data_IF_682535811724
#
_entry.id   IF_682535811724
#
_cell.length_a   1.000
_cell.length_b   1.000
_cell.length_c   1.000
_cell.angle_alpha   90.00
_cell.angle_beta   90.00
_cell.angle_gamma   90.00
#
_symmetry.space_group_name_H-M   'P 1'
#
loop_
_entity.id
_entity.type
_entity.pdbx_description
1 polymer ?
#
# COMPACT_ATOMS: atom_id res chain seq x y z
N UNK A 1 10.74 -19.82 5.10
CA UNK A 1 10.31 -18.43 6.34
C UNK A 1 11.20 -17.29 5.59
N UNK A 2 12.14 -16.88 4.99
CA UNK A 2 12.25 -15.36 4.81
C UNK A 2 11.62 -14.74 3.96
N UNK A 3 11.20 -15.54 2.66
CA UNK A 3 10.62 -15.05 1.63
C UNK A 3 9.12 -14.37 1.95
N UNK A 4 8.54 -15.47 3.01
CA UNK A 4 7.29 -14.96 3.31
C UNK A 4 7.45 -13.86 4.31
N UNK A 5 8.62 -13.41 4.82
CA UNK A 5 8.86 -12.32 5.98
C UNK A 5 9.36 -10.95 4.53
N UNK A 6 9.44 -11.45 3.75
CA UNK A 6 10.09 -10.36 3.07
C UNK A 6 8.91 -9.73 1.84
N UNK A 7 8.28 -10.48 1.83
CA UNK A 7 6.80 -10.16 1.12
C UNK A 7 6.01 -9.27 1.42
N UNK A 8 5.83 -9.95 3.51
CA UNK A 8 4.65 -8.95 4.34
C UNK A 8 5.66 -7.59 4.86
N UNK A 9 6.54 -7.41 4.47
CA UNK A 9 6.94 -6.31 4.81
C UNK A 9 7.08 -5.75 3.38
N UNK A 10 7.06 -5.99 2.67
CA UNK A 10 6.95 -5.70 0.96
C UNK A 10 5.63 -4.77 1.18
N UNK A 11 4.51 -5.53 1.69
CA UNK A 11 2.59 -4.98 1.80
C UNK A 11 2.56 -4.37 2.85
N UNK A 12 3.45 -4.13 3.67
CA UNK A 12 3.40 -3.04 4.51
C UNK A 12 4.21 -1.88 4.31
N UNK A 13 5.03 -2.01 2.98
CA UNK A 13 5.48 -0.79 2.58
C UNK A 13 4.30 -0.08 1.84
N UNK A 14 4.16 -0.80 0.75
CA UNK A 14 2.64 -0.53 0.11
C UNK A 14 1.11 0.15 0.93
N UNK A 15 1.09 -0.84 1.97
CA UNK A 15 -0.03 0.11 3.03
C UNK A 15 0.45 1.66 3.25
N UNK A 16 1.68 1.65 3.94
CA UNK A 16 2.40 2.74 4.05
C UNK A 16 2.50 4.15 2.87
N UNK A 17 2.30 3.13 1.89
CA UNK A 17 2.04 4.57 1.27
C UNK A 17 1.08 5.11 0.77
N UNK A 18 -0.12 4.10 0.83
CA UNK A 18 -1.45 4.27 0.63
C UNK A 18 -2.18 5.47 1.52
N UNK A 19 -1.58 5.23 2.85
CA UNK A 19 -1.95 6.45 3.76
C UNK A 19 -0.98 8.01 3.65
N UNK A 20 0.03 7.59 3.07
CA UNK A 20 0.80 8.78 2.75
C UNK A 20 -0.25 9.54 1.79
N UNK A 21 -0.37 9.13 0.38
CA UNK A 21 -1.11 9.78 -0.57
C UNK A 21 -2.86 9.90 -0.48
N UNK A 22 -3.10 9.23 0.88
CA UNK A 22 -4.23 9.62 1.16
C UNK A 22 -4.53 11.13 2.26
N UNK A 23 -3.23 11.04 2.88
CA UNK A 23 -3.06 11.60 4.03
C UNK A 23 -3.04 13.21 2.78
N UNK A 24 -1.93 13.35 1.71
CA UNK A 24 -2.07 13.90 0.70
C UNK A 24 -2.96 14.83 0.44
N UNK A 25 -3.69 13.67 -0.14
CA UNK A 25 -5.17 13.96 -0.59
C UNK A 25 -6.17 14.47 0.06
N UNK A 26 -6.12 14.11 1.40
CA UNK A 26 -6.56 14.49 2.13
C UNK A 26 -6.61 16.19 2.60
N UNK A 27 -5.55 16.51 3.12
CA UNK A 27 -5.22 17.97 3.28
C UNK A 27 -5.29 18.78 2.15
N UNK A 28 -5.43 18.90 1.00
CA UNK A 28 -5.46 19.60 -0.71
C UNK A 28 -7.42 19.53 -0.66
N UNK A 29 -8.34 18.39 -0.89
CA UNK A 29 -9.46 18.11 -1.13
C UNK A 29 -10.40 18.46 -0.08
N UNK A 30 -9.64 17.96 1.12
CA UNK A 30 -10.44 17.70 2.29
C UNK A 30 -11.48 18.73 2.30
N UNK A 31 -11.53 19.90 2.66
CA UNK A 31 -12.11 21.00 2.84
C UNK A 31 -13.00 20.97 1.86
N UNK A 32 -12.76 20.67 0.48
CA UNK A 32 -14.50 20.32 -0.57
C UNK A 32 -14.98 19.27 -0.25
N UNK A 33 -14.80 18.39 0.54
CA UNK A 33 -15.83 16.89 0.75
C UNK A 33 -15.87 17.13 2.13
N UNK A 34 -17.05 17.49 2.72
CA UNK A 34 -17.36 17.43 4.19
C UNK A 34 -18.60 17.07 4.34
N UNK A 35 -18.99 15.88 3.68
CA UNK A 35 -20.43 15.25 4.10
C UNK A 35 -19.97 13.88 4.71
N UNK A 36 -20.65 13.44 5.71
CA UNK A 36 -20.89 12.17 6.33
C UNK A 36 -21.19 10.65 4.96
N UNK A 37 -21.38 10.90 3.92
CA UNK A 37 -21.76 9.90 2.76
C UNK A 37 -20.43 9.48 2.38
N UNK A 38 -19.71 11.09 1.90
CA UNK A 38 -18.46 11.48 1.22
C UNK A 38 -17.40 10.11 2.37
N UNK A 39 -17.24 10.60 3.62
CA UNK A 39 -16.25 9.63 4.45
C UNK A 39 -16.48 8.17 4.17
N UNK A 40 -17.52 7.88 4.23
CA UNK A 40 -17.86 6.06 4.08
C UNK A 40 -17.47 5.68 2.55
N UNK A 41 -17.21 6.33 1.71
CA UNK A 41 -16.94 6.32 0.18
C UNK A 41 -15.52 6.23 0.14
N UNK A 42 -15.10 7.15 0.59
CA UNK A 42 -13.66 7.41 0.53
C UNK A 42 -12.69 6.51 1.76
N UNK A 43 -13.31 6.24 2.77
CA UNK A 43 -13.16 4.90 2.80
C UNK A 43 -12.46 3.63 2.48
N UNK A 44 -13.79 3.19 1.97
CA UNK A 44 -13.75 1.96 0.98
C UNK A 44 -12.80 2.29 0.10
N UNK A 45 -12.61 3.41 -0.87
CA UNK A 45 -11.42 3.86 -1.63
C UNK A 45 -10.63 3.45 -1.36
N UNK A 46 -9.79 3.97 0.11
CA UNK A 46 -9.48 3.84 0.55
C UNK A 46 -8.43 1.91 0.87
N UNK A 47 -9.17 1.61 1.43
CA UNK A 47 -9.01 0.33 1.84
C UNK A 47 -8.63 -0.48 0.53
N UNK A 48 -9.31 -0.28 -0.72
CA UNK A 48 -9.36 -1.13 -2.06
C UNK A 48 -7.40 -0.48 -2.37
N UNK A 49 -7.59 0.50 -1.96
CA UNK A 49 -6.12 1.42 -2.99
C UNK A 49 -5.01 0.17 -2.02
N UNK A 50 -5.29 0.35 -0.41
CA UNK A 50 -4.67 -0.07 0.42
C UNK A 50 -4.19 -1.36 0.19
N UNK A 51 -5.28 -2.23 -0.10
CA UNK A 51 -5.18 -3.71 -0.54
C UNK A 51 -4.61 -3.88 -1.50
N UNK A 52 -4.66 -2.99 -2.65
CA UNK A 52 -3.93 -3.71 -4.12
C UNK A 52 -2.48 -2.95 -3.47
N UNK A 53 -2.02 -1.66 -2.82
CA UNK A 53 -1.14 -1.92 -2.85
C UNK A 53 0.27 -2.52 -1.95
N UNK A 54 -0.64 -3.45 -0.95
CA UNK A 54 -0.42 -4.30 -0.06
C UNK A 54 0.02 -5.76 -1.25
N UNK A 55 -0.80 -6.10 -1.74
CA UNK A 55 -0.43 -7.13 -2.71
C UNK A 55 0.59 -7.07 -3.47
N UNK A 56 0.89 -5.36 -4.32
CA UNK A 56 1.80 -4.96 -5.71
C UNK A 56 3.41 -4.90 -4.72
N UNK A 57 3.46 -4.72 -3.34
CA UNK A 57 4.39 -4.49 -2.60
C UNK A 57 4.92 -5.80 -1.98
N UNK A 58 4.02 -6.48 -1.49
CA UNK A 58 4.50 -7.95 -1.67
C UNK A 58 5.13 -8.60 -2.98
N UNK A 59 4.16 -8.52 -3.66
CA UNK A 59 4.72 -9.37 -4.92
C UNK A 59 5.99 -8.63 -5.64
N UNK A 60 5.92 -7.52 -5.15
CA UNK A 60 7.35 -6.70 -5.67
C UNK A 60 8.44 -7.36 -5.13
N UNK A 61 8.65 -7.33 -3.87
CA UNK A 61 9.50 -7.45 -2.34
C UNK A 61 10.07 -9.13 -2.55
N UNK A 62 8.72 -10.21 -3.22
CA UNK A 62 8.96 -11.17 -3.30
C UNK A 62 9.99 -11.35 -4.88
N UNK A 63 9.55 -10.72 -5.75
CA UNK A 63 10.34 -10.36 -7.12
C UNK A 63 12.19 -9.93 -6.90
N UNK A 64 12.06 -8.98 -6.11
CA UNK A 64 13.54 -8.65 -5.68
C UNK A 64 14.16 -9.35 -4.87
N UNK A 65 13.88 -10.09 -3.71
CA UNK A 65 14.26 -11.20 -3.34
C UNK A 65 15.00 -12.40 -3.87
N UNK A 66 13.84 -13.09 -4.54
CA UNK A 66 14.43 -13.78 -5.98
C UNK A 66 15.55 -13.53 -6.83
N UNK A 67 15.67 -11.98 -6.77
CA UNK A 67 16.71 -11.91 -7.88
C UNK A 67 18.04 -11.70 -6.74
N UNK A 68 17.93 -11.20 -6.14
CA UNK A 68 19.19 -11.09 -4.43
C UNK A 68 19.48 -12.59 -4.70
N UNK A 69 18.66 -13.25 -4.48
CA UNK A 69 19.38 -14.73 -3.85
C UNK A 69 19.73 -15.16 -5.36
N UNK A 70 19.51 -15.40 -6.89
CA UNK A 70 19.60 -16.18 -7.61
C UNK A 70 21.13 -15.46 -7.94
N UNK A 71 21.51 -13.99 -7.49
CA UNK A 71 22.75 -13.24 -7.68
C UNK A 71 23.82 -13.80 -6.89
N UNK A 72 23.77 -14.60 -5.92
CA UNK A 72 24.98 -14.93 -5.20
C UNK A 72 25.92 -16.27 -6.16
N UNK A 73 26.80 -15.98 -6.04
CA UNK A 73 28.37 -16.63 -7.02
C UNK A 73 28.26 -17.72 -6.62
#
# INVERSE_FOLDING_TARGET
>A
MMRFLTALVGGFIGVGLSILIFYVIGNVFGPLSQGEDDAAKYFKIFLAVAFVLFIAGSVGASIIYKRLVNKKP
#
